data_IF_031078949536
#
_entry.id   IF_031078949536
#
_cell.length_a   1.000
_cell.length_b   1.000
_cell.length_c   1.000
_cell.angle_alpha   90.00
_cell.angle_beta   90.00
_cell.angle_gamma   90.00
#
_symmetry.space_group_name_H-M   'P 1'
#
loop_
_entity.id
_entity.type
_entity.pdbx_description
1 polymer ?
#
# COMPACT_ATOMS: atom_id res chain seq x y z
N UNK A 1 0.69 -3.34 -23.78
CA UNK A 1 -0.81 -3.32 -23.54
C UNK A 1 -1.58 -3.93 -22.71
N UNK A 2 -1.78 -5.45 -22.63
CA UNK A 2 -2.31 -5.92 -21.69
C UNK A 2 -2.03 -6.09 -20.17
N UNK A 3 -0.96 -6.01 -19.97
CA UNK A 3 -0.56 -5.52 -18.55
C UNK A 3 -0.84 -4.64 -17.90
N UNK A 4 -0.57 -3.68 -18.53
CA UNK A 4 -1.36 -1.95 -17.94
C UNK A 4 -3.01 -2.57 -17.67
N UNK A 5 -3.43 -3.16 -18.63
CA UNK A 5 -4.81 -3.06 -18.69
C UNK A 5 -5.39 -4.14 -17.61
N UNK A 6 -4.75 -5.02 -17.07
CA UNK A 6 -4.86 -6.26 -16.27
C UNK A 6 -4.45 -5.41 -14.85
N UNK A 7 -3.74 -4.59 -14.99
CA UNK A 7 -3.39 -4.14 -13.45
C UNK A 7 -3.89 -3.21 -12.88
N UNK A 8 -4.64 -1.99 -13.87
CA UNK A 8 -6.11 -1.30 -13.47
C UNK A 8 -6.74 -1.65 -13.47
N UNK A 9 -7.23 -2.85 -14.01
CA UNK A 9 -8.54 -4.02 -13.63
C UNK A 9 -8.43 -4.53 -12.81
N UNK A 10 -7.37 -4.94 -12.17
CA UNK A 10 -6.89 -5.46 -10.68
C UNK A 10 -7.07 -4.64 -9.46
N UNK A 11 -6.48 -3.24 -9.71
CA UNK A 11 -6.90 -2.13 -8.94
C UNK A 11 -8.36 -2.09 -8.45
N UNK A 12 -9.30 -1.47 -9.50
CA UNK A 12 -10.45 -1.65 -9.15
C UNK A 12 -11.13 -2.88 -8.88
N UNK A 13 -10.96 -4.13 -8.98
CA UNK A 13 -11.45 -5.21 -8.56
C UNK A 13 -11.14 -4.84 -6.59
N UNK A 14 -9.62 -5.15 -6.55
CA UNK A 14 -9.19 -4.64 -5.29
C UNK A 14 -9.98 -3.66 -4.27
N UNK A 15 -10.42 -2.64 -5.07
CA UNK A 15 -10.79 -1.66 -4.16
C UNK A 15 -12.24 -2.14 -3.64
N UNK A 16 -12.97 -2.85 -4.82
CA UNK A 16 -14.51 -3.31 -4.98
C UNK A 16 -14.35 -4.34 -3.92
N UNK A 17 -13.53 -5.30 -3.64
CA UNK A 17 -13.22 -6.58 -2.94
C UNK A 17 -13.22 -5.73 -1.62
N UNK A 18 -12.40 -4.52 -1.22
CA UNK A 18 -12.34 -4.12 0.03
C UNK A 18 -13.58 -3.31 0.46
N UNK A 19 -14.16 -2.57 -0.41
CA UNK A 19 -15.45 -2.19 0.31
C UNK A 19 -16.90 -3.21 0.56
N UNK A 20 -16.63 -4.47 -0.22
CA UNK A 20 -17.08 -5.28 -0.31
C UNK A 20 -17.21 -6.15 1.27
N UNK A 21 -16.31 -6.27 1.49
CA UNK A 21 -15.50 -6.97 2.88
C UNK A 21 -16.18 -6.35 3.91
N UNK A 22 -15.83 -4.67 4.19
CA UNK A 22 -16.41 -3.71 5.12
C UNK A 22 -17.98 -3.48 5.13
N UNK A 23 -18.03 -3.15 3.94
CA UNK A 23 -19.62 -3.60 3.96
C UNK A 23 -20.48 -4.75 4.34
N UNK A 24 -19.57 -6.12 4.25
CA UNK A 24 -20.35 -7.11 4.91
C UNK A 24 -20.24 -7.07 5.93
N UNK A 25 -18.99 -6.54 6.85
CA UNK A 25 -18.40 -6.31 8.54
C UNK A 25 -19.99 -5.38 9.21
N UNK A 26 -19.78 -4.19 8.41
CA UNK A 26 -20.96 -3.49 8.91
C UNK A 26 -22.21 -3.83 8.76
N UNK A 27 -22.75 -4.98 7.92
CA UNK A 27 -24.11 -5.11 7.80
C UNK A 27 -24.02 -5.91 8.60
N UNK A 28 -23.13 -6.94 8.79
CA UNK A 28 -23.32 -7.70 10.09
C UNK A 28 -23.30 -7.34 11.39
N UNK A 29 -22.79 -6.22 11.85
CA UNK A 29 -22.69 -4.99 13.08
C UNK A 29 -24.03 -4.17 13.19
N UNK A 30 -24.53 -3.92 11.94
CA UNK A 30 -25.85 -3.67 11.63
C UNK A 30 -27.20 -4.80 12.25
N UNK A 31 -27.19 -5.67 12.08
CA UNK A 31 -27.73 -6.67 12.20
C UNK A 31 -27.86 -7.18 13.52
N UNK A 32 -26.70 -7.28 14.67
CA UNK A 32 -26.64 -7.50 15.78
C UNK A 32 -27.61 -6.36 16.54
N UNK A 33 -26.41 -4.50 16.36
CA UNK A 33 -27.06 -3.53 16.92
C UNK A 33 -28.71 -3.27 16.41
N UNK A 34 -29.42 -4.18 15.71
CA UNK A 34 -30.43 -3.27 14.67
C UNK A 34 -30.49 -1.69 14.69
N UNK A 35 -29.26 -1.09 13.77
CA UNK A 35 -29.02 0.17 13.39
C UNK A 35 -28.55 0.18 11.68
N UNK A 36 -29.17 0.04 10.95
CA UNK A 36 -29.03 0.52 9.53
C UNK A 36 -27.87 1.30 9.32
N UNK A 37 -28.04 2.55 10.42
CA UNK A 37 -27.39 3.76 10.10
C UNK A 37 -25.57 3.61 9.96
N UNK A 38 -25.26 2.59 10.63
CA UNK A 38 -23.93 1.75 11.03
C UNK A 38 -23.45 1.66 9.41
N UNK A 39 -24.18 0.85 8.76
CA UNK A 39 -23.85 0.64 7.59
C UNK A 39 -23.16 1.55 6.01
N UNK A 40 -24.30 2.48 6.24
CA UNK A 40 -24.28 4.12 5.45
C UNK A 40 -23.02 4.60 5.94
N UNK A 41 -22.38 4.88 7.65
CA UNK A 41 -21.54 5.39 7.78
C UNK A 41 -20.17 4.66 7.70
N UNK A 42 -20.37 3.80 7.50
CA UNK A 42 -19.57 2.63 7.73
C UNK A 42 -18.60 2.97 5.95
N UNK A 43 -20.08 2.66 5.35
CA UNK A 43 -19.17 2.53 3.42
C UNK A 43 -18.64 4.01 2.87
N UNK A 44 -19.14 5.14 3.78
CA UNK A 44 -19.09 6.48 3.45
C UNK A 44 -17.59 6.71 3.94
N UNK A 45 -17.28 6.06 5.25
CA UNK A 45 -15.97 5.93 5.89
C UNK A 45 -14.79 5.35 5.05
N UNK A 46 -15.73 4.25 4.50
CA UNK A 46 -14.42 3.00 4.10
C UNK A 46 -14.02 3.92 2.17
N UNK A 47 -15.78 4.14 1.82
CA UNK A 47 -14.76 4.97 0.59
C UNK A 47 -13.96 5.72 0.32
N UNK A 48 -14.36 6.72 1.69
CA UNK A 48 -13.43 7.88 2.13
C UNK A 48 -12.01 7.52 2.03
N UNK A 49 -12.18 6.70 2.73
CA UNK A 49 -10.40 6.15 3.22
C UNK A 49 -9.48 5.56 2.22
N UNK A 50 -10.29 4.65 1.48
CA UNK A 50 -9.78 4.31 0.42
C UNK A 50 -9.70 4.98 -1.10
N UNK A 51 -10.43 6.24 -1.18
CA UNK A 51 -10.09 7.61 -2.04
C UNK A 51 -8.32 7.65 -1.80
N UNK A 52 -8.90 8.60 -0.06
CA UNK A 52 -7.26 9.21 0.90
C UNK A 52 -6.13 8.07 -0.02
N UNK A 53 -6.46 6.90 0.61
CA UNK A 53 -5.14 5.93 0.30
C UNK A 53 -5.02 5.90 -0.91
N UNK A 54 -5.46 5.91 -2.08
CA UNK A 54 -5.09 6.13 -3.33
C UNK A 54 -3.66 7.12 -3.56
N UNK A 55 -4.24 8.18 -2.91
CA UNK A 55 -3.25 9.29 -3.35
C UNK A 55 -2.09 9.82 -2.16
N UNK A 56 -2.13 8.92 -0.63
CA UNK A 56 -1.49 8.84 0.25
C UNK A 56 -0.57 7.74 0.27
N UNK A 57 -0.86 6.61 -0.07
CA UNK A 57 -0.32 5.32 0.27
C UNK A 57 1.18 5.26 0.00
N UNK A 58 2.09 5.87 -1.13
CA UNK A 58 3.05 6.66 -1.84
C UNK A 58 3.95 7.16 -1.07
N UNK A 59 3.39 7.86 -0.25
CA UNK A 59 4.04 8.96 0.87
C UNK A 59 4.06 8.29 1.95
N UNK A 60 3.12 7.61 2.35
CA UNK A 60 3.11 6.70 3.57
C UNK A 60 4.37 5.57 3.75
N UNK A 61 4.33 4.91 1.94
CA UNK A 61 5.42 4.11 1.99
C UNK A 61 6.92 4.52 2.58
N UNK A 62 7.11 5.70 1.96
CA UNK A 62 8.29 6.62 2.16
C UNK A 62 8.85 6.94 3.33
N UNK A 63 7.31 7.43 3.74
CA UNK A 63 8.00 8.01 5.11
C UNK A 63 8.46 6.96 6.19
N UNK A 64 7.44 5.58 5.94
CA UNK A 64 7.42 4.57 6.98
C UNK A 64 9.21 3.75 7.16
N UNK A 65 9.54 3.67 5.37
CA UNK A 65 11.26 3.58 5.45
C UNK A 65 12.07 4.78 5.63
N UNK A 66 11.49 5.85 6.03
CA UNK A 66 12.43 6.70 6.26
C UNK A 66 13.58 7.12 5.21
N UNK A 67 12.90 7.06 3.96
CA UNK A 67 13.15 7.81 2.76
C UNK A 67 13.51 9.03 2.43
N UNK A 68 14.66 9.68 2.44
CA UNK A 68 14.79 11.00 1.80
C UNK A 68 15.18 11.20 0.66
N UNK A 69 14.13 12.04 0.31
CA UNK A 69 14.66 13.02 -1.45
C UNK A 69 16.05 13.13 -1.75
N UNK A 70 16.29 13.27 -2.90
CA UNK A 70 17.62 13.38 -3.16
C UNK A 70 17.59 14.21 -4.04
N UNK A 71 18.33 15.14 -4.39
CA UNK A 71 19.01 15.95 -5.54
C UNK A 71 20.03 15.38 -6.55
N UNK A 72 19.93 15.44 -7.80
CA UNK A 72 21.14 15.34 -8.98
C UNK A 72 22.92 15.15 -7.70
N UNK A 73 22.82 16.36 -7.20
CA UNK A 73 23.89 16.79 -6.20
C UNK A 73 24.62 15.93 -5.02
N UNK A 74 23.66 15.06 -4.36
CA UNK A 74 23.20 14.53 -3.06
C UNK A 74 24.37 12.96 -3.55
N UNK A 75 23.72 13.01 -4.73
CA UNK A 75 24.18 11.20 -5.17
C UNK A 75 24.20 11.50 -6.86
N UNK A 76 25.40 11.72 -7.19
CA UNK A 76 24.98 11.62 -8.83
C UNK A 76 25.07 10.20 -9.28
N UNK A 77 25.44 9.25 -8.77
CA UNK A 77 25.61 7.87 -9.45
C UNK A 77 24.05 7.41 -9.49
N UNK A 78 23.34 7.32 -8.45
CA UNK A 78 22.58 6.75 -8.54
C UNK A 78 21.01 7.46 -9.31
N UNK A 79 21.36 9.11 -9.03
CA UNK A 79 20.27 9.81 -10.06
C UNK A 79 21.24 9.54 -11.68
N UNK A 80 21.84 9.97 -11.98
CA UNK A 80 22.06 9.41 -13.14
C UNK A 80 21.34 8.57 -13.59
N UNK A 81 21.76 6.79 -13.09
CA UNK A 81 21.38 5.84 -13.35
C UNK A 81 19.72 5.75 -13.80
N UNK A 82 19.02 6.78 -12.64
CA UNK A 82 17.73 6.50 -12.83
C UNK A 82 17.42 7.46 -13.73
N UNK A 83 18.03 8.72 -14.23
CA UNK A 83 17.78 9.62 -14.99
C UNK A 83 17.99 9.13 -16.64
N UNK A 84 19.01 8.47 -16.59
CA UNK A 84 19.13 7.47 -18.09
C UNK A 84 18.14 6.14 -18.37
N UNK A 85 17.46 5.65 -17.11
CA UNK A 85 16.46 4.70 -17.28
C UNK A 85 15.40 5.15 -17.83
N UNK A 86 14.98 6.62 -16.69
CA UNK A 86 13.78 7.37 -17.23
C UNK A 86 13.50 7.50 -18.73
N UNK A 87 14.68 8.38 -19.23
CA UNK A 87 15.12 8.82 -20.82
C UNK A 87 15.11 7.37 -21.55
N UNK A 88 15.28 6.26 -21.20
CA UNK A 88 15.39 5.06 -22.67
C UNK A 88 14.22 4.21 -22.30
N UNK A 89 13.48 4.29 -20.81
CA UNK A 89 12.15 3.89 -21.28
C UNK A 89 11.05 4.66 -21.53
N UNK A 90 11.22 5.93 -21.76
CA UNK A 90 9.89 7.32 -22.11
C UNK A 90 9.04 7.32 -20.92
N UNK A 91 9.38 7.32 -19.69
CA UNK A 91 8.46 7.55 -18.67
C UNK A 91 9.52 9.33 -18.54
N UNK A 92 8.44 9.84 -17.44
CA UNK A 92 9.15 10.79 -16.66
C UNK A 92 9.65 10.68 -15.42
N UNK A 93 11.16 11.45 -15.38
CA UNK A 93 11.85 11.45 -14.22
C UNK A 93 11.08 10.95 -13.02
N UNK A 94 11.62 10.06 -12.00
CA UNK A 94 11.27 9.91 -10.92
C UNK A 94 11.41 10.42 -9.82
N UNK A 95 11.09 11.03 -8.57
CA UNK A 95 11.90 11.46 -7.55
C UNK A 95 12.39 10.15 -7.42
N UNK A 96 13.78 10.34 -6.59
CA UNK A 96 14.77 9.73 -6.28
C UNK A 96 14.88 9.90 -4.84
N UNK A 97 15.10 8.62 -4.39
CA UNK A 97 15.02 8.65 -2.79
C UNK A 97 16.09 7.59 -2.02
N UNK A 98 16.90 8.11 -0.69
CA UNK A 98 17.51 6.81 -0.10
C UNK A 98 17.30 6.86 1.16
N UNK A 99 17.37 5.61 1.52
CA UNK A 99 16.92 5.57 3.24
C UNK A 99 18.50 4.69 3.52
N UNK A 100 18.46 5.14 4.83
CA UNK A 100 19.34 4.99 5.75
C UNK A 100 19.17 3.78 6.44
N UNK A 101 19.92 2.93 5.80
CA UNK A 101 19.33 0.95 6.11
C UNK A 101 20.83 0.60 5.65
N UNK A 102 21.40 -0.59 6.06
CA UNK A 102 22.70 -1.28 5.87
C UNK A 102 22.37 -2.66 4.81
N UNK A 103 20.75 -2.89 5.31
CA UNK A 103 20.11 -4.04 4.48
C UNK A 103 19.68 -3.52 2.58
N UNK A 104 20.37 -4.50 1.61
CA UNK A 104 20.85 -3.95 0.83
C UNK A 104 18.97 -4.49 -0.01
N UNK A 105 18.66 -2.75 -0.29
CA UNK A 105 17.00 -3.40 -0.98
C UNK A 105 16.86 -2.09 -1.55
N UNK A 106 15.98 -1.97 -2.59
CA UNK A 106 15.45 -1.52 -3.85
C UNK A 106 13.43 -1.43 -3.65
N UNK A 107 13.23 -0.06 -3.94
CA UNK A 107 11.77 -0.41 -4.58
C UNK A 107 11.40 0.95 -5.12
N UNK A 108 10.32 0.82 -6.15
CA UNK A 108 9.72 1.47 -7.00
C UNK A 108 7.73 1.96 -5.87
N UNK A 109 7.35 2.73 -6.11
CA UNK A 109 6.17 3.15 -5.88
C UNK A 109 5.66 4.67 -5.93
N UNK A 110 4.64 4.53 -6.25
CA UNK A 110 3.58 5.22 -6.97
C UNK A 110 1.88 5.18 -7.76
N UNK A 111 1.03 6.06 -8.02
CA UNK A 111 0.16 5.59 -8.78
C UNK A 111 0.06 5.21 -9.87
N UNK A 112 0.82 5.77 -10.80
CA UNK A 112 1.15 5.85 -11.76
C UNK A 112 2.79 6.11 -12.38
N UNK A 113 3.15 6.49 -13.52
CA UNK A 113 4.45 7.14 -14.17
C UNK A 113 5.33 8.29 -13.85
N UNK A 114 4.22 9.01 -13.85
CA UNK A 114 3.66 10.28 -13.57
C UNK A 114 4.14 11.01 -12.29
N UNK A 115 3.66 9.71 -11.53
CA UNK A 115 3.50 10.54 -9.79
C UNK A 115 4.47 9.38 -9.05
N UNK A 116 5.26 8.44 -10.00
CA UNK A 116 6.71 7.86 -9.07
C UNK A 116 7.16 8.28 -8.62
N UNK A 117 8.47 7.09 -7.65
CA UNK A 117 9.02 7.53 -6.76
C UNK A 117 9.79 6.06 -6.56
N UNK A 118 11.13 6.29 -6.71
CA UNK A 118 12.13 4.93 -6.16
C UNK A 118 12.86 4.89 -5.40
N UNK A 119 13.60 4.63 -4.75
CA UNK A 119 13.90 4.18 -3.53
C UNK A 119 15.20 3.47 -3.38
N UNK A 120 16.48 3.59 -2.39
CA UNK A 120 17.30 2.50 -2.35
C UNK A 120 18.71 2.80 -1.31
N UNK A 121 18.35 1.49 -0.61
CA UNK A 121 18.97 2.22 1.13
C UNK A 121 20.75 1.89 0.43
N UNK A 122 21.28 2.31 1.54
CA UNK A 122 22.72 2.38 1.57
C UNK A 122 23.22 1.11 1.68
N UNK A 123 23.18 0.48 2.04
CA UNK A 123 23.56 -0.73 1.66
C UNK A 123 23.57 -1.29 -0.01
N UNK A 124 22.91 -1.14 -0.39
CA UNK A 124 22.77 -1.57 -2.20
C UNK A 124 23.45 -0.98 -2.55
N UNK A 125 23.94 0.08 -2.19
CA UNK A 125 24.78 1.53 -2.75
C UNK A 125 26.00 0.88 -2.93
N UNK A 126 25.86 0.72 -1.59
CA UNK A 126 28.09 0.09 -1.03
C UNK A 126 28.02 -1.20 -1.60
N UNK A 127 26.85 -1.87 -1.70
CA UNK A 127 26.90 -3.46 -2.40
C UNK A 127 27.18 -3.89 -3.84
N UNK A 128 26.48 -2.63 -4.55
CA UNK A 128 26.38 -2.85 -6.04
C UNK A 128 27.03 -2.21 -6.88
N UNK A 129 28.38 -2.45 -7.94
CA UNK A 129 28.80 -2.07 -8.44
C UNK A 129 27.70 -1.07 -9.60
N UNK A 130 28.47 0.04 -10.62
CA UNK A 130 27.24 0.72 -11.78
C UNK A 130 26.52 -0.06 -12.11
N UNK A 131 26.54 -1.37 -13.02
CA UNK A 131 26.05 -2.13 -13.78
C UNK A 131 24.74 -2.87 -13.14
N UNK A 132 25.44 -3.40 -12.08
CA UNK A 132 24.49 -3.78 -11.00
C UNK A 132 23.50 -3.54 -10.58
N UNK A 133 23.87 -1.94 -9.68
CA UNK A 133 23.13 -1.02 -10.04
C UNK A 133 22.29 -0.79 -10.49
N UNK A 134 22.22 -0.67 -12.28
CA UNK A 134 21.65 -0.32 -13.32
C UNK A 134 20.88 -1.02 -13.42
N UNK A 135 20.88 -2.64 -13.35
CA UNK A 135 20.27 -3.67 -13.55
C UNK A 135 19.01 -3.82 -12.41
N UNK A 136 18.95 -3.37 -11.33
CA UNK A 136 18.84 -3.27 -9.89
C UNK A 136 17.14 -2.23 -10.51
N UNK A 137 17.70 -0.66 -10.57
CA UNK A 137 17.18 0.02 -10.87
C UNK A 137 16.23 -0.30 -12.15
N UNK A 138 16.93 -0.57 -13.42
CA UNK A 138 15.89 -0.77 -14.73
C UNK A 138 14.81 -2.13 -14.34
N UNK A 139 15.22 -3.04 -13.11
CA UNK A 139 13.86 -3.47 -12.60
C UNK A 139 12.45 -3.29 -12.18
N UNK A 140 13.11 -1.73 -11.08
CA UNK A 140 12.23 -1.31 -10.29
C UNK A 140 11.82 -0.19 -11.34
N UNK A 141 12.22 0.14 -12.36
CA UNK A 141 11.70 1.33 -13.47
C UNK A 141 10.69 0.31 -14.46
N UNK A 142 10.69 -0.64 -14.44
CA UNK A 142 9.95 -1.55 -15.44
C UNK A 142 8.80 -1.89 -14.39
N UNK A 143 8.62 -2.22 -13.22
CA UNK A 143 7.29 -1.77 -12.29
C UNK A 143 6.48 -0.43 -12.36
N UNK A 144 7.36 0.36 -12.78
CA UNK A 144 6.96 2.13 -12.69
C UNK A 144 5.87 2.00 -14.18
N UNK A 145 6.40 1.15 -15.30
CA UNK A 145 5.74 1.59 -16.71
C UNK A 145 4.62 0.01 -17.22
N UNK A 146 4.86 -0.48 -16.55
CA UNK A 146 3.65 -1.79 -16.37
C UNK A 146 2.64 -1.01 -15.14
N UNK A 147 2.69 0.17 -14.27
CA UNK A 147 1.56 0.22 -13.53
C UNK A 147 1.48 -1.24 -12.21
N UNK A 148 2.72 -1.73 -11.93
CA UNK A 148 2.80 -3.07 -10.71
C UNK A 148 2.31 -2.07 -9.40
N UNK A 149 2.88 -1.00 -9.45
CA UNK A 149 3.36 -0.21 -8.17
C UNK A 149 2.44 0.52 -7.66
N UNK A 150 1.48 0.83 -8.74
CA UNK A 150 -0.12 1.07 -8.42
C UNK A 150 -0.92 0.10 -7.41
N UNK A 151 -0.86 -0.90 -7.59
CA UNK A 151 -1.44 -2.09 -7.29
C UNK A 151 -1.24 -2.73 -5.87
N UNK A 152 0.27 -2.38 -5.59
CA UNK A 152 0.99 -2.94 -4.71
C UNK A 152 0.80 -1.80 -3.28
N UNK A 153 0.38 -0.43 -4.01
CA UNK A 153 0.59 0.71 -2.95
C UNK A 153 -1.06 0.60 -2.45
N UNK A 154 -1.71 0.60 -3.24
CA UNK A 154 -3.16 0.38 -2.90
C UNK A 154 -3.51 -0.97 -1.93
N UNK A 155 -3.16 -2.01 -1.85
CA UNK A 155 -3.27 -3.10 -1.04
C UNK A 155 -2.10 -2.59 -0.27
N UNK A 156 -1.62 -2.17 -0.04
CA UNK A 156 -0.50 -1.89 1.21
C UNK A 156 -1.62 -0.81 2.07
N UNK A 157 -2.10 0.48 1.61
CA UNK A 157 -2.78 1.11 2.05
C UNK A 157 -4.09 0.78 2.58
N UNK A 158 -4.49 -0.36 2.09
CA UNK A 158 -5.87 -1.06 2.46
C UNK A 158 -5.38 -2.16 3.65
N UNK A 159 -4.53 -2.63 3.57
CA UNK A 159 -4.04 -3.48 4.59
C UNK A 159 -4.00 -2.85 6.00
N UNK A 160 -3.03 -1.60 5.86
CA UNK A 160 -2.76 -0.80 6.99
C UNK A 160 -3.91 -0.13 7.57
N UNK A 161 -5.20 -0.14 6.86
CA UNK A 161 -6.45 0.43 7.53
C UNK A 161 -7.23 -0.44 7.59
N UNK A 162 -7.26 -1.90 7.43
CA UNK A 162 -8.56 -2.86 8.01
C UNK A 162 -7.19 -3.02 9.51
N UNK A 163 -5.82 -3.11 9.49
CA UNK A 163 -5.47 -3.50 10.62
C UNK A 163 -5.36 -2.18 12.06
N UNK A 164 -5.85 -1.04 11.10
CA UNK A 164 -5.52 -0.16 12.27
C UNK A 164 -7.60 -0.10 12.63
N UNK A 165 -8.42 -0.57 11.62
CA UNK A 165 -9.71 -0.86 12.06
C UNK A 165 -9.98 -1.78 12.81
N UNK A 166 -9.27 -2.85 13.07
CA UNK A 166 -9.11 -4.12 13.83
C UNK A 166 -8.56 -3.31 15.44
N UNK A 167 -7.24 -2.54 15.56
CA UNK A 167 -7.03 -2.29 16.45
C UNK A 167 -7.89 -1.43 17.52
N UNK A 168 -8.28 -0.95 16.88
CA UNK A 168 -9.87 0.51 17.47
C UNK A 168 -10.22 -0.77 17.54
N UNK A 169 -11.29 -1.57 16.99
CA UNK A 169 -11.92 -2.08 17.43
C UNK A 169 -11.61 -2.93 18.81
N UNK A 170 -10.27 -3.69 18.70
CA UNK A 170 -9.51 -4.64 19.55
C UNK A 170 -9.83 -3.86 21.40
N UNK A 171 -9.35 -2.26 20.89
CA UNK A 171 -9.13 -1.40 21.73
C UNK A 171 -10.48 -1.02 23.02
N UNK A 172 -11.12 -0.80 21.76
CA UNK A 172 -13.17 -0.50 22.44
C UNK A 172 -13.12 -2.04 23.73
N UNK A 173 -13.20 -3.29 22.95
CA UNK A 173 -13.89 -4.25 23.20
C UNK A 173 -12.96 -4.30 24.79
N UNK A 174 -11.71 -4.23 24.87
CA UNK A 174 -10.93 -4.44 26.29
C UNK A 174 -11.02 -3.01 27.01
N UNK A 175 -11.43 -1.98 26.73
CA UNK A 175 -11.52 -0.59 27.47
C UNK A 175 -13.04 -0.10 27.37
N UNK A 176 -13.98 -0.45 26.32
CA UNK A 176 -15.34 -0.07 26.62
C UNK A 176 -16.15 -0.80 27.19
N UNK A 177 -15.87 -1.98 28.12
CA UNK A 177 -16.32 -3.03 28.79
C UNK A 177 -17.40 -2.58 29.95
N UNK A 178 -17.28 -1.01 30.46
CA UNK A 178 -17.78 -0.85 31.72
C UNK A 178 -19.19 -0.11 31.85
N UNK A 179 -19.38 -0.68 30.69
CA UNK A 179 -21.38 0.06 30.97
C UNK A 179 -22.36 -0.85 29.94
N UNK A 180 -22.50 -1.70 29.05
CA UNK A 180 -23.46 -2.78 28.39
C UNK A 180 -22.94 -3.85 28.07
N UNK A 181 -23.55 -5.18 29.06
CA UNK A 181 -22.76 -6.34 28.70
C UNK A 181 -23.18 -7.05 27.82
N UNK A 182 -23.93 -6.44 26.76
CA UNK A 182 -23.59 -6.99 25.13
C UNK A 182 -22.64 -6.72 23.85
N UNK A 183 -22.36 -5.54 24.13
CA UNK A 183 -21.38 -5.09 23.17
C UNK A 183 -20.39 -5.41 22.81
N UNK A 184 -19.61 -6.10 24.34
CA UNK A 184 -18.09 -6.19 24.25
C UNK A 184 -17.47 -7.34 23.29
N UNK A 185 -18.36 -8.97 23.29
CA UNK A 185 -17.86 -10.03 22.86
C UNK A 185 -18.22 -9.64 21.22
N UNK A 186 -19.10 -8.78 20.47
CA UNK A 186 -19.23 -8.65 19.20
C UNK A 186 -18.18 -8.15 18.48
N UNK A 187 -18.14 -7.07 19.76
CA UNK A 187 -17.03 -5.95 18.95
C UNK A 187 -15.30 -6.68 19.06
N UNK A 188 -15.15 -7.48 20.13
CA UNK A 188 -13.88 -9.01 19.83
C UNK A 188 -14.54 -9.57 18.78
N UNK A 189 -15.43 -10.08 18.43
CA UNK A 189 -15.11 -10.68 17.38
C UNK A 189 -15.01 -9.85 15.39
N UNK A 190 -15.97 -8.56 15.66
CA UNK A 190 -15.67 -8.36 14.65
C UNK A 190 -13.80 -7.75 14.58
N UNK A 191 -13.34 -7.51 15.45
CA UNK A 191 -11.85 -7.12 15.70
C UNK A 191 -11.02 -7.95 15.26
N UNK A 192 -11.39 -9.09 15.76
CA UNK A 192 -10.73 -10.36 15.40
C UNK A 192 -10.82 -10.77 14.15
N UNK A 193 -11.97 -10.66 13.66
CA UNK A 193 -12.18 -11.44 12.42
C UNK A 193 -11.81 -10.43 11.32
N UNK A 194 -11.70 -8.85 11.32
CA UNK A 194 -10.44 -8.17 10.72
C UNK A 194 -9.47 -8.45 10.85
N UNK A 195 -8.59 -8.73 11.87
CA UNK A 195 -7.69 -8.55 12.11
C UNK A 195 -6.85 -9.88 11.08
N UNK A 196 -7.50 -11.14 11.35
CA UNK A 196 -7.58 -12.38 10.28
C UNK A 196 -7.53 -11.96 9.01
N UNK A 197 -8.75 -11.23 8.87
CA UNK A 197 -8.87 -11.25 7.13
C UNK A 197 -8.11 -10.50 6.39
N UNK A 198 -7.38 -9.51 7.42
CA UNK A 198 -6.23 -8.34 6.47
C UNK A 198 -4.92 -9.39 6.05
N UNK A 199 -4.46 -9.97 7.07
CA UNK A 199 -3.25 -10.68 5.96
C UNK A 199 -3.66 -11.75 5.49
N UNK A 200 -4.69 -12.17 5.12
CA UNK A 200 -5.29 -13.32 3.98
C UNK A 200 -5.58 -12.38 2.90
N UNK A 201 -6.23 -11.32 2.93
CA UNK A 201 -6.33 -10.72 1.31
C UNK A 201 -5.17 -10.34 1.51
N UNK A 202 -4.13 -9.41 1.88
CA UNK A 202 -2.65 -9.09 1.48
C UNK A 202 -2.15 -9.94 1.36
N UNK A 203 -1.54 -11.79 1.77
CA UNK A 203 -1.29 -12.40 0.85
C UNK A 203 -2.18 -13.28 -0.53
N UNK A 204 -2.89 -13.10 -0.37
CA UNK A 204 -3.62 -13.63 -2.00
C UNK A 204 -3.64 -12.16 -2.67
N UNK A 205 -3.49 -11.15 -2.47
CA UNK A 205 -3.32 -10.19 -3.12
C UNK A 205 -1.93 -10.29 -3.88
N UNK A 206 -0.85 -10.50 -3.16
CA UNK A 206 0.61 -10.07 -3.21
C UNK A 206 0.89 -11.60 -4.30
N UNK A 207 -0.15 -12.90 -3.60
CA UNK A 207 0.33 -14.12 -4.68
C UNK A 207 -0.22 -13.78 -5.88
N UNK A 208 -1.09 -13.04 -6.11
CA UNK A 208 -1.70 -12.27 -7.91
C UNK A 208 -0.59 -11.53 -8.13
N UNK A 209 -0.48 -10.86 -7.47
CA UNK A 209 1.26 -9.82 -7.93
C UNK A 209 2.05 -9.64 -8.13
N UNK A 210 2.56 -11.27 -7.59
CA UNK A 210 3.75 -11.91 -7.63
C UNK A 210 3.95 -13.26 -8.99
N UNK A 211 3.12 -13.60 -9.56
CA UNK A 211 3.09 -14.55 -10.39
C UNK A 211 3.10 -13.80 -11.90
N UNK A 212 3.34 -12.84 -11.94
CA UNK A 212 3.88 -11.66 -13.00
C UNK A 212 5.12 -11.61 -13.21
#
# INVERSE_FOLDING_TARGET
YSAIARNKRNTVFIILLFILIIGGLAALAAYIYRDWTIVVITLVIATGYAVIQYFAASRQALSLSGAREIQKADNPRLYRIVENLAITTGIPMPKVYIINDPAPNAFATGRDPQHASVAATTGLLELLDDSELEGVMAHEIGHVQNYDIRVSMIVFGLVVAVGMIADVLLRMSFYGGRGNNNGGPVVLILGLAAFIIAPLVAAVVQSAVSRQ
#
